data_IF_822684637178
#
_entry.id   IF_822684637178
#
_cell.length_a   1.000
_cell.length_b   1.000
_cell.length_c   1.000
_cell.angle_alpha   90.00
_cell.angle_beta   90.00
_cell.angle_gamma   90.00
#
_symmetry.space_group_name_H-M   'P 1'
#
loop_
_entity.id
_entity.type
_entity.pdbx_description
1 polymer ?
#
# COMPACT_ATOMS: atom_id res chain seq x y z
N UNK A 1 -40.88 1.33 22.60
CA UNK A 1 -38.91 1.04 22.81
C UNK A 1 -38.63 0.57 21.45
N UNK A 2 -37.74 2.02 20.59
CA UNK A 2 -37.77 1.76 19.31
C UNK A 2 -36.06 0.92 19.92
N UNK A 3 -35.71 -0.38 19.66
CA UNK A 3 -34.59 -1.35 19.26
C UNK A 3 -33.55 0.05 18.59
N UNK A 4 -32.68 0.13 18.59
CA UNK A 4 -31.67 0.99 18.00
C UNK A 4 -30.81 -0.20 17.98
N UNK A 5 -31.51 -0.79 16.74
CA UNK A 5 -30.22 -1.47 15.81
C UNK A 5 -29.04 -0.75 15.24
N UNK A 6 -28.06 -1.40 16.35
CA UNK A 6 -26.85 -0.15 16.16
C UNK A 6 -26.34 -1.12 14.44
N UNK A 7 -25.86 -0.55 13.70
CA UNK A 7 -24.90 -0.72 13.04
C UNK A 7 -23.76 -1.71 13.05
N UNK A 8 -24.00 -3.00 12.67
CA UNK A 8 -22.49 -4.05 12.90
C UNK A 8 -21.61 -3.23 11.98
N UNK A 9 -20.51 -2.52 12.02
CA UNK A 9 -19.53 -2.76 11.65
C UNK A 9 -19.30 -3.66 11.67
N UNK A 10 -18.53 -4.31 10.40
CA UNK A 10 -17.64 -5.56 10.84
C UNK A 10 -16.11 -5.03 10.49
N UNK A 11 -15.57 -5.34 11.71
CA UNK A 11 -14.32 -4.77 11.89
C UNK A 11 -13.41 -5.99 11.17
N UNK A 12 -13.17 -5.47 10.10
CA UNK A 12 -12.11 -6.63 9.19
C UNK A 12 -10.59 -6.44 10.20
N UNK A 13 -9.48 -7.15 9.45
CA UNK A 13 -8.14 -7.01 9.53
C UNK A 13 -7.51 -6.63 7.97
N UNK A 14 -7.08 -5.39 7.98
CA UNK A 14 -6.30 -4.59 6.54
C UNK A 14 -5.06 -4.53 7.05
N UNK A 15 -4.42 -5.32 6.00
CA UNK A 15 -3.23 -4.74 6.06
C UNK A 15 -2.72 -3.68 4.96
N UNK A 16 -2.33 -2.36 5.36
CA UNK A 16 -1.53 -1.70 3.91
C UNK A 16 -0.15 -1.69 3.78
N UNK A 17 0.23 -1.85 2.63
CA UNK A 17 1.60 -1.41 2.11
C UNK A 17 1.52 -0.22 1.39
N UNK A 18 3.07 0.15 0.86
CA UNK A 18 2.79 1.14 -0.33
C UNK A 18 4.04 1.36 -0.63
N UNK A 19 4.34 2.03 -1.91
CA UNK A 19 5.08 2.44 -2.93
C UNK A 19 6.18 3.53 -1.86
N UNK A 20 5.42 4.17 -1.07
CA UNK A 20 6.29 5.42 -0.34
C UNK A 20 6.83 4.79 0.72
N UNK A 21 7.33 5.61 1.65
CA UNK A 21 7.58 5.63 3.27
C UNK A 21 6.27 4.99 4.12
N UNK A 22 7.10 4.35 4.69
CA UNK A 22 5.84 3.61 6.11
C UNK A 22 5.86 5.03 6.85
N UNK A 23 6.56 5.86 7.07
CA UNK A 23 6.38 7.38 7.66
C UNK A 23 5.77 8.61 6.62
N UNK A 24 5.44 8.01 5.55
CA UNK A 24 4.53 9.31 4.93
C UNK A 24 3.44 9.60 5.33
N UNK A 25 2.47 10.77 4.90
CA UNK A 25 1.46 10.61 5.02
C UNK A 25 -0.07 10.28 4.79
N UNK A 26 0.35 9.75 4.13
CA UNK A 26 -0.42 8.69 3.41
C UNK A 26 -0.64 7.12 4.06
N UNK A 27 0.08 6.43 4.11
CA UNK A 27 -0.54 5.40 4.82
C UNK A 27 -0.52 5.78 6.45
N UNK A 28 0.24 6.58 7.05
CA UNK A 28 0.28 6.85 8.72
C UNK A 28 -1.14 7.47 8.74
N UNK A 29 -1.93 8.56 7.99
CA UNK A 29 -3.17 9.06 8.21
C UNK A 29 -4.35 7.87 7.77
N UNK A 30 -4.09 6.96 6.82
CA UNK A 30 -4.91 6.09 6.26
C UNK A 30 -5.21 4.91 7.58
N UNK A 31 -4.28 4.68 8.72
CA UNK A 31 -3.96 3.82 9.20
C UNK A 31 -5.05 4.19 10.26
N UNK A 32 -5.13 5.32 11.04
CA UNK A 32 -5.86 6.00 11.56
C UNK A 32 -7.26 6.03 11.55
N UNK A 33 -7.60 6.39 9.95
CA UNK A 33 -8.75 6.66 9.65
C UNK A 33 -9.64 5.62 10.06
N UNK A 34 -9.17 4.43 8.79
CA UNK A 34 -9.35 3.03 9.29
C UNK A 34 -9.31 1.85 10.51
N UNK A 35 -8.73 2.45 11.71
CA UNK A 35 -8.61 1.98 12.91
C UNK A 35 -9.88 2.93 13.90
N UNK A 36 -10.04 4.53 13.59
CA UNK A 36 -11.01 5.00 13.92
C UNK A 36 -12.35 4.39 13.89
N UNK A 37 -12.89 4.06 12.76
CA UNK A 37 -13.60 3.35 12.11
C UNK A 37 -14.19 2.16 12.63
N UNK A 38 -13.18 1.23 12.82
CA UNK A 38 -13.28 0.09 13.68
C UNK A 38 -12.78 -1.10 13.53
N UNK A 39 -11.93 -0.83 12.31
CA UNK A 39 -11.13 -1.98 11.82
C UNK A 39 -9.44 -2.45 12.50
N UNK A 40 -9.14 -3.50 12.14
CA UNK A 40 -8.24 -3.81 12.96
C UNK A 40 -6.63 -3.48 11.96
N UNK A 41 -6.09 -2.72 12.11
CA UNK A 41 -4.93 -2.11 10.74
C UNK A 41 -3.74 -2.19 11.23
N UNK A 42 -2.94 -3.13 10.52
CA UNK A 42 -1.42 -3.02 10.09
C UNK A 42 -0.55 -2.60 9.16
N UNK A 43 0.61 -2.09 9.30
CA UNK A 43 1.02 -1.32 8.00
C UNK A 43 2.50 -1.97 7.87
N UNK A 44 2.97 -2.51 6.88
CA UNK A 44 4.02 -3.13 6.43
C UNK A 44 5.12 -2.54 5.25
N UNK A 45 6.18 -2.11 5.15
CA UNK A 45 6.51 -1.33 4.26
C UNK A 45 7.50 -1.03 4.36
N UNK A 46 8.39 -0.34 3.44
CA UNK A 46 9.85 0.15 2.91
C UNK A 46 10.13 0.95 4.14
N UNK A 47 11.49 0.52 4.80
CA UNK A 47 12.55 1.47 5.70
C UNK A 47 12.72 2.81 4.83
N UNK A 48 12.99 2.48 3.29
CA UNK A 48 13.39 3.22 2.75
C UNK A 48 13.27 3.10 1.37
N UNK A 49 12.23 3.49 0.63
CA UNK A 49 11.96 3.22 -0.69
C UNK A 49 12.82 4.04 -1.90
N UNK A 50 12.83 4.75 -1.58
CA UNK A 50 13.37 6.10 -2.77
C UNK A 50 15.07 5.61 -2.67
N UNK A 51 15.77 4.74 -2.06
CA UNK A 51 17.57 4.50 -2.29
C UNK A 51 17.36 3.30 -3.82
N UNK A 52 17.75 3.67 -4.55
CA UNK A 52 18.26 3.22 -5.91
C UNK A 52 19.44 2.58 -5.26
N UNK A 53 19.33 0.91 -5.26
CA UNK A 53 20.69 0.02 -4.73
C UNK A 53 21.41 -0.19 -6.25
N UNK A 54 22.34 0.48 -6.14
CA UNK A 54 23.15 -0.38 -7.59
C UNK A 54 23.53 -1.17 -7.65
N UNK A 55 23.36 -2.26 -8.68
CA UNK A 55 23.90 -3.40 -8.67
C UNK A 55 24.95 -4.26 -8.78
N UNK A 56 25.86 -3.01 -8.55
CA UNK A 56 27.59 -3.16 -8.33
C UNK A 56 27.80 -3.41 -6.83
N UNK A 57 26.71 -2.65 -5.75
CA UNK A 57 26.79 -2.85 -4.16
C UNK A 57 26.60 -3.79 -3.51
N UNK A 58 25.87 -5.06 -4.32
CA UNK A 58 25.45 -6.06 -3.81
C UNK A 58 26.32 -7.17 -3.21
N UNK A 59 27.75 -7.29 -4.11
CA UNK A 59 28.78 -8.22 -3.88
C UNK A 59 29.70 -7.16 -3.04
N UNK A 60 29.55 -6.20 -2.52
CA UNK A 60 30.34 -5.57 -1.02
C UNK A 60 29.82 -5.27 -0.37
N UNK A 61 28.63 -6.33 0.54
CA UNK A 61 28.06 -5.87 1.66
C UNK A 61 29.09 -6.91 2.74
N UNK A 62 30.49 -6.02 3.12
CA UNK A 62 30.60 -5.79 4.34
C UNK A 62 29.47 -4.97 5.05
N UNK A 63 28.65 -5.88 6.02
CA UNK A 63 27.37 -5.75 6.75
C UNK A 63 27.71 -4.16 7.92
N UNK A 64 27.55 -3.59 6.83
CA UNK A 64 27.03 -1.84 8.42
C UNK A 64 26.12 -2.74 9.10
N UNK A 65 26.81 -3.15 10.47
CA UNK A 65 25.40 -3.56 11.43
C UNK A 65 24.89 -2.38 11.91
N UNK A 66 23.31 -1.96 11.97
CA UNK A 66 22.79 -0.90 12.53
C UNK A 66 21.87 0.00 11.36
N UNK A 67 21.11 0.47 11.53
CA UNK A 67 20.43 1.21 10.71
C UNK A 67 21.20 3.11 10.91
N UNK A 68 22.15 3.49 9.83
CA UNK A 68 23.01 4.53 9.94
C UNK A 68 21.73 5.66 10.01
N UNK A 69 20.92 5.17 9.45
CA UNK A 69 20.25 7.26 9.14
C UNK A 69 18.24 7.12 9.65
N UNK A 70 18.46 6.32 10.48
CA UNK A 70 17.12 6.70 10.99
C UNK A 70 16.21 6.19 10.54
N UNK A 71 16.08 5.86 9.03
CA UNK A 71 14.79 5.95 7.99
C UNK A 71 14.88 6.72 7.19
N UNK A 72 13.78 6.98 6.52
CA UNK A 72 13.27 8.30 5.66
C UNK A 72 12.55 9.06 6.35
N UNK A 73 12.92 10.39 6.34
CA UNK A 73 12.66 11.61 7.37
C UNK A 73 13.41 11.52 8.61
N UNK A 74 14.60 10.26 8.72
CA UNK A 74 14.87 10.14 9.76
C UNK A 74 14.10 9.63 11.10
N UNK A 75 13.58 9.18 11.32
CA UNK A 75 11.91 8.83 12.10
C UNK A 75 12.65 8.61 13.25
N UNK A 76 13.12 7.36 13.05
CA UNK A 76 13.75 6.19 14.02
C UNK A 76 14.69 7.14 14.70
N UNK A 77 15.99 8.09 14.60
CA UNK A 77 16.60 8.87 15.27
C UNK A 77 15.81 8.77 16.66
N UNK A 78 16.99 8.83 17.88
CA UNK A 78 16.20 9.15 19.23
C UNK A 78 15.70 10.55 19.37
N UNK A 79 16.47 11.59 18.63
CA UNK A 79 16.22 12.94 19.13
C UNK A 79 14.50 13.02 18.30
N UNK A 80 14.02 12.17 17.29
CA UNK A 80 12.83 12.41 16.84
C UNK A 80 11.55 11.41 17.90
N UNK A 81 12.23 10.70 18.13
CA UNK A 81 11.38 9.79 18.92
C UNK A 81 10.82 10.57 20.12
N UNK A 82 12.33 10.95 20.96
CA UNK A 82 11.97 11.75 21.79
C UNK A 82 10.81 12.77 21.96
N UNK A 83 11.32 13.51 20.67
CA UNK A 83 10.27 14.21 20.39
C UNK A 83 8.71 14.48 20.38
N UNK A 84 8.26 13.50 19.45
CA UNK A 84 7.03 12.89 19.12
C UNK A 84 6.33 12.04 20.54
N UNK A 85 7.55 11.33 21.23
CA UNK A 85 6.57 10.59 22.21
C UNK A 85 6.16 11.94 23.31
N UNK A 86 6.99 13.48 23.22
CA UNK A 86 6.55 14.27 24.37
C UNK A 86 5.44 15.33 23.93
N UNK A 87 5.09 15.33 22.80
CA UNK A 87 4.31 15.67 21.68
C UNK A 87 3.06 15.01 22.14
N UNK A 88 2.91 13.52 21.96
CA UNK A 88 2.24 13.05 22.43
C UNK A 88 1.81 12.80 23.73
N UNK A 89 2.27 12.99 24.50
CA UNK A 89 2.17 12.77 25.76
C UNK A 89 1.25 14.27 26.51
N UNK A 90 1.88 15.62 25.45
CA UNK A 90 1.38 16.62 25.94
C UNK A 90 -0.23 17.01 25.08
N UNK A 91 -0.68 16.23 24.18
CA UNK A 91 -1.66 16.25 23.57
C UNK A 91 -2.78 15.07 24.26
N UNK A 92 -2.21 13.95 24.34
CA UNK A 92 -3.28 12.60 24.95
C UNK A 92 -3.44 12.39 26.62
N UNK A 93 -2.26 13.09 27.44
CA UNK A 93 -2.41 13.18 29.22
C UNK A 93 -3.42 14.33 29.38
N UNK A 94 -4.46 13.92 30.15
CA UNK A 94 -5.10 14.50 30.61
C UNK A 94 -5.22 15.73 31.84
N UNK A 95 -5.49 16.96 31.54
CA UNK A 95 -4.80 18.38 32.21
C UNK A 95 -5.30 18.53 33.43
N UNK A 96 -4.60 19.04 34.15
CA UNK A 96 -5.67 18.99 35.62
C UNK A 96 -6.00 20.38 35.84
N UNK A 97 -5.83 20.93 37.04
CA UNK A 97 -5.67 22.58 37.29
C UNK A 97 -4.71 23.45 37.09
N UNK A 98 -5.08 24.60 36.45
CA UNK A 98 -4.09 25.26 35.77
C UNK A 98 -3.64 24.92 34.37
N UNK A 99 -4.25 23.95 33.93
CA UNK A 99 -3.45 23.29 32.59
C UNK A 99 -2.06 22.23 32.72
N UNK A 100 -1.75 21.97 33.83
CA UNK A 100 -0.78 20.98 34.29
C UNK A 100 -0.97 19.59 34.25
N UNK A 101 -0.05 18.73 33.65
CA UNK A 101 0.07 17.65 33.70
C UNK A 101 0.24 16.87 35.22
N UNK A 102 -0.38 16.05 35.95
CA UNK A 102 0.27 15.74 36.89
C UNK A 102 1.35 14.40 36.81
N UNK A 103 2.09 14.51 37.83
CA UNK A 103 3.06 13.46 37.52
C UNK A 103 2.80 11.98 37.72
N UNK A 104 1.60 11.63 38.48
CA UNK A 104 1.12 10.51 38.22
C UNK A 104 0.52 9.70 36.86
N UNK A 105 -0.25 10.92 36.11
CA UNK A 105 -0.21 10.64 35.04
C UNK A 105 0.72 11.00 33.87
N UNK A 106 1.87 11.73 34.16
CA UNK A 106 2.90 11.53 33.56
C UNK A 106 3.72 10.19 33.67
N UNK A 107 4.00 9.88 34.76
CA UNK A 107 4.73 8.40 34.80
C UNK A 107 4.13 7.47 34.18
N UNK A 108 2.21 7.20 34.60
CA UNK A 108 1.85 6.01 33.92
C UNK A 108 1.56 6.15 32.36
N UNK A 109 1.77 6.98 31.76
CA UNK A 109 2.12 7.51 30.22
C UNK A 109 3.79 6.76 29.91
N UNK A 110 4.99 7.14 30.82
CA UNK A 110 5.95 7.08 30.34
C UNK A 110 6.38 5.02 30.38
N UNK A 111 5.46 4.51 31.82
CA UNK A 111 5.50 3.43 31.95
C UNK A 111 4.87 2.42 31.07
N UNK A 112 4.10 2.81 30.46
CA UNK A 112 3.04 2.35 29.31
C UNK A 112 4.25 2.53 27.91
N UNK A 113 4.46 3.43 27.57
CA UNK A 113 5.59 3.40 26.65
C UNK A 113 6.86 2.49 27.19
N UNK A 114 7.39 2.69 28.34
CA UNK A 114 8.60 1.73 28.03
C UNK A 114 7.81 -0.28 28.48
N UNK A 115 6.52 -0.58 28.64
CA UNK A 115 6.01 -1.89 28.71
C UNK A 115 5.80 -2.24 27.26
N UNK A 116 5.93 -1.67 26.18
CA UNK A 116 5.69 -1.60 25.10
C UNK A 116 6.74 -2.71 24.69
N UNK A 117 6.23 -4.04 24.37
CA UNK A 117 7.24 -5.09 23.46
C UNK A 117 7.56 -5.06 21.78
N UNK A 118 8.28 -4.44 21.74
CA UNK A 118 8.59 -3.44 20.41
C UNK A 118 9.47 -4.28 19.60
N UNK A 119 9.28 -5.04 18.68
CA UNK A 119 10.48 -5.78 17.78
C UNK A 119 11.35 -5.16 17.30
N UNK A 120 12.58 -5.47 17.37
CA UNK A 120 14.11 -4.56 16.36
C UNK A 120 14.44 -5.84 16.19
N UNK A 121 14.67 -6.31 15.01
CA UNK A 121 15.54 -7.32 13.86
C UNK A 121 16.07 -6.34 13.23
N UNK A 122 17.50 -7.45 12.91
CA UNK A 122 18.01 -6.71 11.91
C UNK A 122 17.86 -6.45 10.55
N UNK A 123 16.91 -6.93 10.30
CA UNK A 123 15.76 -6.82 8.41
C UNK A 123 14.89 -5.83 9.03
N UNK A 124 13.81 -5.79 10.00
CA UNK A 124 12.56 -5.31 9.75
C UNK A 124 12.26 -4.64 11.39
N UNK A 125 11.63 -4.18 11.86
CA UNK A 125 11.40 -3.37 13.26
C UNK A 125 10.00 -2.88 13.42
N UNK A 126 9.35 -2.54 14.43
CA UNK A 126 8.16 -1.86 14.57
C UNK A 126 8.33 -0.21 14.95
N UNK A 127 7.51 0.78 14.51
CA UNK A 127 7.90 2.20 15.28
C UNK A 127 7.72 1.94 16.63
N UNK A 128 8.64 2.59 17.26
CA UNK A 128 8.49 3.12 19.16
C UNK A 128 7.39 3.64 18.99
N UNK A 129 6.55 4.64 18.56
CA UNK A 129 5.49 5.30 18.56
C UNK A 129 4.45 4.80 18.10
N UNK A 130 4.54 3.64 17.64
CA UNK A 130 3.06 3.10 16.56
C UNK A 130 3.11 1.93 16.47
N UNK A 131 2.82 0.88 17.26
CA UNK A 131 3.38 -0.88 16.96
C UNK A 131 2.37 -1.32 16.36
N UNK A 132 1.48 -0.53 15.38
CA UNK A 132 0.71 -1.05 14.42
C UNK A 132 1.56 -1.04 13.08
N UNK A 133 2.42 -0.49 13.13
CA UNK A 133 3.54 0.37 12.06
C UNK A 133 4.94 -0.75 12.07
N UNK A 134 5.31 -1.23 11.13
CA UNK A 134 6.53 -2.41 10.52
C UNK A 134 7.57 -1.59 9.85
N UNK A 135 8.30 -1.84 9.76
CA UNK A 135 9.16 -1.14 9.27
C UNK A 135 10.36 -2.24 8.29
N UNK A 136 10.46 -2.25 6.81
CA UNK A 136 11.45 -3.38 6.41
C UNK A 136 13.06 -2.94 5.73
N UNK A 137 13.68 -3.20 6.33
CA UNK A 137 15.07 -2.68 5.65
C UNK A 137 14.97 -3.29 4.14
N UNK A 138 14.38 -3.01 3.03
CA UNK A 138 14.43 -3.25 1.87
C UNK A 138 13.76 -2.52 0.77
N UNK A 139 13.43 -3.04 -0.59
CA UNK A 139 12.31 -2.22 -1.25
C UNK A 139 11.30 -2.63 -1.00
N UNK A 140 10.25 -1.90 -1.25
CA UNK A 140 8.46 -2.16 -1.31
C UNK A 140 7.85 -3.40 -1.41
N UNK A 141 8.73 -3.86 -2.79
CA UNK A 141 8.06 -5.43 -3.20
C UNK A 141 8.44 -6.62 -1.95
N UNK A 142 9.72 -6.14 -1.56
CA UNK A 142 10.37 -7.32 -0.73
C UNK A 142 10.35 -7.37 0.46
N UNK A 143 9.75 -5.85 0.98
CA UNK A 143 8.95 -5.40 2.38
C UNK A 143 7.67 -6.30 2.36
N UNK A 144 7.02 -6.12 0.85
CA UNK A 144 5.70 -7.12 1.69
C UNK A 144 6.08 -8.90 1.46
N UNK A 145 6.83 -9.14 1.13
CA UNK A 145 7.59 -10.65 0.54
C UNK A 145 7.69 -11.06 2.10
N UNK A 146 9.08 -10.49 3.08
CA UNK A 146 9.37 -10.01 3.95
C UNK A 146 7.51 -10.09 5.50
N UNK A 147 6.72 -9.14 4.64
CA UNK A 147 5.80 -9.38 5.69
C UNK A 147 5.11 -10.34 5.92
N UNK A 148 4.76 -11.64 4.69
CA UNK A 148 4.15 -12.58 4.18
C UNK A 148 5.15 -13.65 5.27
N UNK A 149 6.25 -13.54 4.63
CA UNK A 149 6.96 -14.73 5.20
C UNK A 149 7.78 -14.55 6.47
N UNK A 150 7.99 -13.79 7.26
CA UNK A 150 8.49 -13.61 8.69
C UNK A 150 7.16 -12.95 9.71
N UNK A 151 7.08 -11.71 9.26
CA UNK A 151 6.23 -10.85 10.33
C UNK A 151 4.95 -11.27 10.24
N UNK A 152 4.18 -11.13 9.60
CA UNK A 152 3.12 -12.24 9.82
C UNK A 152 2.52 -13.43 10.84
N UNK A 153 3.85 -14.44 10.33
CA UNK A 153 3.56 -15.66 10.79
C UNK A 153 4.36 -15.42 12.36
N UNK A 154 5.41 -14.62 12.60
CA UNK A 154 5.90 -14.50 13.75
C UNK A 154 5.86 -14.18 14.52
N UNK A 155 5.22 -12.88 14.40
CA UNK A 155 5.05 -11.42 15.36
C UNK A 155 3.49 -11.41 15.38
N UNK A 156 2.51 -11.96 14.01
CA UNK A 156 1.15 -11.60 14.24
C UNK A 156 0.35 -12.93 13.79
N UNK A 157 0.96 -13.38 14.81
CA UNK A 157 -0.08 -15.08 14.21
C UNK A 157 -1.46 -15.63 14.25
N UNK A 158 -2.41 -14.19 15.14
CA UNK A 158 -3.92 -14.06 14.75
C UNK A 158 -4.29 -13.12 13.96
N UNK A 159 -3.16 -12.70 13.17
CA UNK A 159 -3.91 -12.10 12.57
C UNK A 159 -3.52 -11.99 10.74
N UNK A 160 -5.04 -12.00 10.57
CA UNK A 160 -5.18 -12.56 8.79
C UNK A 160 -5.87 -11.75 7.90
N UNK A 161 -4.87 -11.19 7.24
CA UNK A 161 -5.79 -10.05 6.48
C UNK A 161 -6.78 -10.49 5.87
N UNK A 162 -8.21 -9.68 6.15
CA UNK A 162 -9.48 -9.95 4.97
C UNK A 162 -9.37 -8.72 3.80
N UNK A 163 -8.62 -7.70 3.75
CA UNK A 163 -8.09 -6.57 2.60
C UNK A 163 -6.75 -6.31 2.85
N UNK A 164 -5.78 -6.15 1.53
CA UNK A 164 -4.80 -5.42 1.47
C UNK A 164 -5.16 -4.15 0.91
N UNK A 165 -4.40 -3.21 1.51
CA UNK A 165 -4.59 -1.93 0.97
C UNK A 165 -3.05 -1.42 0.20
N UNK A 166 -2.69 -1.06 -0.85
CA UNK A 166 -1.23 -0.81 -1.13
C UNK A 166 -1.28 0.60 -1.71
N UNK A 167 -0.89 1.93 -0.33
CA UNK A 167 -1.51 3.04 -0.58
C UNK A 167 -2.10 3.58 0.98
N UNK A 168 -2.25 4.83 0.61
CA UNK A 168 -2.08 5.55 -0.45
C UNK A 168 -0.59 6.04 -1.17
N UNK A 169 -0.54 5.97 -2.59
CA UNK A 169 0.80 5.90 -2.92
C UNK A 169 0.62 7.65 -3.43
N UNK A 170 1.56 8.12 -3.65
CA UNK A 170 2.38 9.35 -4.35
C UNK A 170 2.20 9.14 -5.21
N UNK A 171 2.08 9.50 -6.46
CA UNK A 171 1.90 9.50 -8.22
C UNK A 171 1.14 8.35 -8.93
N UNK A 172 0.79 8.82 -9.95
CA UNK A 172 -0.29 7.63 -10.57
C UNK A 172 0.15 6.58 -10.94
N UNK A 173 -0.54 5.31 -10.27
CA UNK A 173 -0.52 4.01 -10.81
C UNK A 173 -1.30 4.00 -11.56
N UNK A 174 -1.55 4.30 -13.11
CA UNK A 174 -2.38 3.53 -14.12
C UNK A 174 -2.43 2.14 -14.23
N UNK A 175 -3.80 1.89 -14.54
CA UNK A 175 -3.49 0.02 -14.80
C UNK A 175 -2.90 0.34 -16.54
N UNK A 176 -2.54 -0.83 -16.37
CA UNK A 176 -1.84 -1.77 -17.27
C UNK A 176 -2.40 -1.67 -18.55
N UNK A 177 -2.15 -1.17 -19.59
CA UNK A 177 -3.27 -1.50 -21.20
C UNK A 177 -3.46 -3.20 -21.05
N UNK A 178 -4.72 -3.79 -21.60
CA UNK A 178 -5.07 -5.07 -21.54
C UNK A 178 -3.56 -5.87 -22.87
N UNK A 179 -2.83 -6.54 -22.53
CA UNK A 179 -2.41 -7.69 -23.75
C UNK A 179 -3.14 -8.71 -24.68
N UNK A 180 -2.59 -8.97 -26.40
CA UNK A 180 -3.39 -9.48 -27.10
C UNK A 180 -3.17 -10.91 -26.79
N UNK A 181 -1.56 -11.09 -25.67
CA UNK A 181 -1.15 -12.48 -26.12
C UNK A 181 -2.11 -13.17 -25.38
N UNK A 182 -1.72 -14.91 -25.86
CA UNK A 182 -2.67 -15.78 -24.96
C UNK A 182 -1.74 -16.23 -23.48
N UNK A 183 -0.55 -15.88 -23.29
CA UNK A 183 -0.27 -15.95 -21.96
C UNK A 183 0.61 -14.99 -21.45
N UNK A 184 0.08 -14.16 -20.32
CA UNK A 184 0.90 -12.92 -20.05
C UNK A 184 2.01 -13.42 -18.70
N UNK A 185 3.38 -12.93 -19.16
CA UNK A 185 4.34 -13.21 -18.30
C UNK A 185 4.95 -11.66 -17.44
N UNK A 186 4.55 -11.76 -16.45
CA UNK A 186 4.91 -10.69 -15.49
C UNK A 186 6.35 -10.81 -14.46
N UNK A 187 7.51 -9.91 -14.69
CA UNK A 187 8.36 -10.02 -13.57
C UNK A 187 8.05 -8.73 -12.60
N UNK A 188 7.56 -9.18 -11.85
CA UNK A 188 7.55 -7.90 -10.37
C UNK A 188 8.71 -7.29 -9.73
N UNK A 189 9.91 -7.81 -9.97
CA UNK A 189 10.55 -7.28 -9.83
C UNK A 189 10.92 -6.03 -10.67
N UNK A 190 10.90 -6.41 -11.53
CA UNK A 190 10.92 -5.28 -13.07
C UNK A 190 9.75 -5.12 -13.59
N UNK A 191 8.75 -4.62 -12.83
CA UNK A 191 7.34 -4.34 -13.48
C UNK A 191 7.71 -2.50 -12.69
N UNK A 192 7.47 -1.30 -13.74
CA UNK A 192 7.58 -0.34 -14.06
C UNK A 192 5.95 0.42 -12.84
N UNK A 193 5.35 -0.19 -12.45
CA UNK A 193 4.09 0.24 -11.68
C UNK A 193 4.42 -0.84 -10.79
N UNK A 194 5.04 0.26 -9.49
CA UNK A 194 5.54 -1.11 -8.41
C UNK A 194 4.17 -0.96 -7.38
N UNK A 195 3.26 -0.68 -7.70
CA UNK A 195 2.04 -0.50 -6.97
C UNK A 195 1.28 -1.68 -7.91
N UNK A 196 0.53 -2.02 -9.04
CA UNK A 196 0.29 -3.30 -9.42
C UNK A 196 1.53 -4.24 -8.80
N UNK A 197 2.73 -4.39 -9.02
CA UNK A 197 3.63 -5.67 -8.78
C UNK A 197 3.15 -6.04 -7.40
N UNK A 198 3.05 -4.95 -6.21
CA UNK A 198 2.78 -5.10 -4.73
C UNK A 198 1.40 -5.98 -4.59
N UNK A 199 0.50 -5.51 -5.54
CA UNK A 199 -1.54 -5.74 -5.46
C UNK A 199 -1.22 -7.32 -5.94
N UNK A 200 -0.20 -7.99 -7.25
CA UNK A 200 0.13 -9.18 -7.74
C UNK A 200 0.50 -9.64 -7.01
N UNK A 201 1.32 -9.77 -6.00
CA UNK A 201 1.99 -10.01 -4.84
C UNK A 201 1.21 -10.72 -3.75
N UNK A 202 0.21 -9.74 -3.43
CA UNK A 202 -0.71 -9.77 -2.28
C UNK A 202 -1.77 -10.83 -2.85
N UNK A 203 -2.21 -10.71 -4.37
CA UNK A 203 -3.01 -11.67 -4.97
C UNK A 203 -2.53 -13.23 -4.74
N UNK A 204 -1.38 -13.67 -4.94
CA UNK A 204 -0.51 -14.42 -5.13
C UNK A 204 -0.38 -14.91 -3.49
N UNK A 205 -1.25 -14.19 -2.73
CA UNK A 205 -0.66 -14.67 -1.40
C UNK A 205 -2.91 -15.14 -0.91
N UNK A 206 -3.33 -14.58 -2.30
CA UNK A 206 -4.61 -15.15 -1.78
C UNK A 206 -5.34 -14.05 -0.97
N UNK A 207 -5.42 -12.75 -1.18
CA UNK A 207 -5.57 -11.74 0.07
C UNK A 207 -6.65 -11.09 -1.51
N UNK A 208 -8.07 -9.98 -0.94
CA UNK A 208 -8.29 -9.34 -1.66
C UNK A 208 -7.37 -8.11 -1.71
N UNK A 209 -7.69 -7.28 -2.75
CA UNK A 209 -6.89 -6.37 -2.74
C UNK A 209 -7.50 -4.79 -3.36
N UNK A 210 -6.92 -3.87 -2.57
CA UNK A 210 -7.49 -2.18 -3.23
C UNK A 210 -5.76 -1.39 -3.18
N UNK A 211 -5.39 -1.00 -4.75
CA UNK A 211 -4.35 -0.51 -4.92
C UNK A 211 -5.26 1.54 -4.88
N UNK A 212 -4.74 2.43 -4.13
CA UNK A 212 -4.78 3.56 -4.46
C UNK A 212 -3.54 4.48 -4.33
N UNK A 213 -3.45 5.35 -4.97
CA UNK A 213 -2.72 6.35 -5.83
C UNK A 213 -3.37 7.92 -5.83
N UNK A 214 -2.70 8.94 -5.85
CA UNK A 214 -3.27 10.18 -6.21
C UNK A 214 -2.27 10.63 -6.59
N UNK A 215 -2.35 11.93 -8.06
CA UNK A 215 -1.40 11.95 -8.32
C UNK A 215 -0.52 13.51 -7.64
N UNK A 216 -0.80 13.50 -6.91
CA UNK A 216 0.48 14.17 -5.89
C UNK A 216 1.83 13.45 -5.48
N UNK A 217 2.89 14.60 -5.27
CA UNK A 217 4.18 14.18 -5.13
C UNK A 217 4.73 14.76 -4.76
N UNK A 218 4.41 14.83 -2.94
CA UNK A 218 4.21 15.71 -2.06
C UNK A 218 5.88 15.54 -1.24
N UNK A 219 5.71 14.55 -1.41
CA UNK A 219 6.30 13.60 -0.63
C UNK A 219 6.95 13.88 1.08
N UNK A 220 5.66 13.79 1.73
CA UNK A 220 5.60 14.74 3.33
C UNK A 220 5.55 13.76 4.55
N UNK A 221 6.21 14.14 5.21
CA UNK A 221 6.70 13.16 6.50
C UNK A 221 5.42 13.54 7.38
N UNK A 222 4.52 12.96 7.56
CA UNK A 222 3.61 12.54 8.51
C UNK A 222 3.26 13.64 9.99
N UNK A 223 4.24 13.59 10.62
CA UNK A 223 4.76 14.41 11.41
C UNK A 223 5.48 15.85 11.28
N UNK A 224 5.25 16.44 10.07
CA UNK A 224 5.41 17.80 9.64
C UNK A 224 4.66 18.72 10.20
N UNK A 225 4.60 19.08 10.79
CA UNK A 225 3.71 20.56 12.00
C UNK A 225 3.52 21.19 10.79
N UNK A 226 4.30 22.21 9.77
CA UNK A 226 3.49 22.95 8.63
C UNK A 226 2.37 22.34 8.51
N UNK A 227 2.14 21.04 7.91
CA UNK A 227 0.97 20.78 7.28
C UNK A 227 -0.06 19.87 8.63
N UNK A 228 0.33 19.29 9.80
CA UNK A 228 -0.60 18.47 10.32
C UNK A 228 -0.27 19.30 11.66
N UNK A 229 -1.46 18.84 12.72
CA UNK A 229 -1.48 18.86 14.24
C UNK A 229 -0.82 17.13 14.46
N UNK A 230 0.68 17.22 15.13
CA UNK A 230 0.93 15.57 15.35
C UNK A 230 0.38 15.32 16.10
N UNK A 231 0.48 13.94 16.64
CA UNK A 231 0.28 12.89 17.74
C UNK A 231 -1.10 13.19 18.66
N UNK A 232 -1.93 13.98 17.94
CA UNK A 232 -3.13 13.95 18.53
C UNK A 232 -3.71 12.87 19.21
N UNK A 233 -4.89 13.41 20.07
CA UNK A 233 -5.77 12.16 20.51
C UNK A 233 -6.63 11.67 19.52
N UNK A 234 -7.11 12.23 18.43
CA UNK A 234 -8.50 12.06 17.70
C UNK A 234 -7.73 12.24 15.95
N UNK A 235 -7.94 11.35 15.20
CA UNK A 235 -7.98 11.74 13.82
C UNK A 235 -8.41 13.24 12.99
N UNK A 236 -9.50 13.52 13.69
CA UNK A 236 -10.16 14.99 13.39
C UNK A 236 -9.66 16.11 13.46
N UNK A 237 -8.44 15.90 14.87
CA UNK A 237 -7.70 17.36 15.58
C UNK A 237 -6.53 17.13 14.92
N UNK A 238 -5.91 16.77 13.97
CA UNK A 238 -4.74 16.28 13.06
C UNK A 238 -4.56 16.95 12.21
N UNK A 239 -5.55 17.53 11.84
CA UNK A 239 -5.63 18.23 10.23
C UNK A 239 -5.47 20.03 10.24
N UNK A 240 -4.86 20.46 9.93
CA UNK A 240 -4.59 21.91 9.83
C UNK A 240 -5.55 22.50 8.97
N UNK A 241 -6.17 23.99 8.34
CA UNK A 241 -6.83 24.52 7.45
C UNK A 241 -5.45 24.95 6.17
N UNK A 242 -4.84 23.93 5.60
CA UNK A 242 -4.08 23.66 4.91
C UNK A 242 -4.26 22.68 3.06
N UNK A 243 -4.11 22.78 2.04
CA UNK A 243 -4.54 21.92 0.78
C UNK A 243 -3.83 20.71 1.14
N UNK A 244 -2.83 20.36 1.75
CA UNK A 244 -1.82 19.14 2.34
C UNK A 244 -3.30 18.51 3.07
N UNK A 245 -3.41 18.87 4.04
CA UNK A 245 -3.97 18.26 4.77
C UNK A 245 -5.66 18.26 5.12
N UNK A 246 -6.24 19.27 3.86
CA UNK A 246 -7.62 18.75 3.36
C UNK A 246 -7.69 17.44 2.23
N UNK A 247 -6.61 17.37 1.33
CA UNK A 247 -5.96 16.38 0.61
C UNK A 247 -5.94 14.88 0.93
N UNK A 248 -5.24 14.75 2.64
CA UNK A 248 -5.09 13.53 3.28
C UNK A 248 -6.32 13.57 3.50
N UNK A 249 -7.39 14.03 4.40
CA UNK A 249 -8.37 13.90 4.89
C UNK A 249 -9.48 13.31 3.84
N UNK A 250 -9.59 13.97 2.96
CA UNK A 250 -10.98 13.94 1.71
C UNK A 250 -10.30 12.47 1.01
N UNK A 251 -9.17 11.89 0.28
CA UNK A 251 -8.45 10.96 0.07
C UNK A 251 -8.94 9.72 1.44
N UNK A 252 -8.62 9.77 2.11
CA UNK A 252 -9.10 8.58 3.45
C UNK A 252 -10.39 8.80 3.29
N UNK A 253 -11.08 9.87 3.80
CA UNK A 253 -12.49 9.27 4.02
C UNK A 253 -12.98 8.57 2.70
N UNK A 254 -12.69 8.83 1.64
CA UNK A 254 -13.37 8.17 0.34
C UNK A 254 -12.70 6.49 0.10
N UNK A 255 -11.30 6.67 0.61
CA UNK A 255 -11.08 5.14 0.52
C UNK A 255 -11.76 4.15 1.88
N UNK A 256 -11.82 4.85 3.53
CA UNK A 256 -13.07 4.58 4.12
C UNK A 256 -14.37 3.99 3.21
N UNK A 257 -14.99 5.13 2.69
CA UNK A 257 -16.39 4.66 2.31
C UNK A 257 -15.85 3.35 0.91
N UNK A 258 -14.86 3.48 0.34
CA UNK A 258 -14.54 2.41 -0.64
C UNK A 258 -14.61 1.00 -0.04
N UNK A 259 -13.51 0.86 1.53
CA UNK A 259 -13.64 -0.15 2.09
C UNK A 259 -14.88 -0.94 2.39
N UNK A 260 -15.95 0.05 3.41
CA UNK A 260 -17.12 -0.21 3.90
C UNK A 260 -17.54 -1.21 2.70
N UNK A 261 -17.98 -0.38 1.44
CA UNK A 261 -18.54 -0.79 0.36
C UNK A 261 -18.09 -1.98 -0.26
N UNK A 262 -16.84 -2.46 -0.50
CA UNK A 262 -16.27 -3.60 -1.42
C UNK A 262 -15.74 -4.41 0.05
N UNK A 263 -15.47 -4.49 0.99
CA UNK A 263 -14.26 -5.53 1.73
C UNK A 263 -15.31 -7.00 1.83
N UNK A 264 -16.98 -6.35 2.33
CA UNK A 264 -17.72 -7.93 2.11
C UNK A 264 -17.91 -8.50 0.78
N UNK A 265 -17.44 -7.98 0.01
CA UNK A 265 -17.88 -8.84 -1.44
C UNK A 265 -17.03 -8.84 -2.74
N UNK A 266 -15.50 -8.21 -2.20
CA UNK A 266 -14.15 -8.17 -2.77
C UNK A 266 -13.91 -9.74 -2.86
N UNK A 267 -13.72 -10.58 -4.45
CA UNK A 267 -12.95 -11.67 -4.09
C UNK A 267 -11.46 -11.81 -4.91
N UNK A 268 -10.93 -12.81 -4.20
CA UNK A 268 -9.59 -12.83 -4.80
C UNK A 268 -8.84 -12.49 -5.69
N UNK A 269 -9.90 -12.58 -7.31
CA UNK A 269 -9.50 -12.65 -8.38
C UNK A 269 -9.43 -11.36 -8.63
N UNK A 270 -10.03 -10.49 -7.86
CA UNK A 270 -10.22 -9.21 -8.34
C UNK A 270 -9.61 -8.15 -8.02
N UNK A 271 -8.98 -6.55 -8.07
CA UNK A 271 -8.29 -5.94 -8.12
C UNK A 271 -8.77 -4.58 -8.19
N UNK A 272 -9.10 -3.69 -7.14
CA UNK A 272 -9.19 -2.61 -7.16
C UNK A 272 -7.98 -2.10 -7.52
N UNK A 273 -8.04 -0.98 -8.79
CA UNK A 273 -7.11 0.22 -9.17
C UNK A 273 -7.29 1.87 -8.97
N UNK A 274 -7.44 2.08 -7.84
CA UNK A 274 -7.98 3.72 -7.75
C UNK A 274 -6.93 4.59 -7.59
N UNK A 275 -7.31 5.53 -8.61
CA UNK A 275 -6.33 6.63 -8.77
C UNK A 275 -7.23 8.38 -8.57
N UNK A 276 -6.90 9.07 -7.55
CA UNK A 276 -7.27 10.38 -7.08
C UNK A 276 -6.31 11.31 -8.18
N UNK A 277 -7.46 12.34 -8.51
CA UNK A 277 -6.36 13.55 -9.15
C UNK A 277 -6.05 14.43 -8.42
N UNK A 278 -5.24 15.32 -8.91
CA UNK A 278 -4.46 16.39 -7.92
C UNK A 278 -5.56 17.54 -7.67
N UNK A 279 -5.38 17.72 -5.73
CA UNK A 279 -6.69 18.43 -5.46
C UNK A 279 -5.95 19.59 -5.26
N UNK A 280 -7.07 20.50 -4.49
CA UNK A 280 -6.80 21.51 -3.51
C UNK A 280 -4.96 22.68 -4.08
N UNK A 281 -4.27 22.04 -4.79
CA UNK A 281 -3.13 22.81 -5.31
C UNK A 281 -3.29 23.90 -6.17
N UNK A 282 -2.22 24.30 -6.19
CA UNK A 282 -2.23 26.26 -7.64
C UNK A 282 -2.76 25.72 -8.90
N UNK A 283 -2.31 24.47 -9.11
CA UNK A 283 -1.97 23.89 -11.03
C UNK A 283 -3.40 22.76 -10.90
N UNK A 284 -3.96 22.72 -9.59
CA UNK A 284 -5.19 21.32 -9.72
C UNK A 284 -6.74 22.24 -10.24
N UNK A 285 -6.97 21.81 -11.32
CA UNK A 285 -8.68 22.42 -11.02
C UNK A 285 -9.29 21.27 -10.45
N UNK A 286 -9.28 20.50 -9.58
CA UNK A 286 -10.06 19.72 -8.94
C UNK A 286 -10.12 20.35 -7.73
N UNK A 287 -11.40 20.10 -6.69
CA UNK A 287 -11.30 20.92 -5.45
C UNK A 287 -11.93 19.75 -4.17
N UNK A 288 -11.18 19.35 -3.20
CA UNK A 288 -11.56 18.52 -2.24
C UNK A 288 -12.31 18.86 -1.02
N UNK A 289 -13.71 19.05 -1.44
CA UNK A 289 -15.24 19.46 -0.80
C UNK A 289 -15.95 18.34 -0.59
N UNK A 290 -17.00 18.29 -0.13
CA UNK A 290 -18.49 17.64 -0.17
C UNK A 290 -19.39 17.05 -1.08
N UNK A 291 -18.96 18.03 -2.76
CA UNK A 291 -19.09 18.10 -3.79
C UNK A 291 -18.00 18.12 -4.53
N UNK A 292 -16.39 17.12 -3.94
CA UNK A 292 -15.41 17.12 -5.05
C UNK A 292 -15.51 15.90 -5.10
N UNK A 293 -14.10 15.45 -6.35
CA UNK A 293 -14.30 14.26 -7.28
C UNK A 293 -14.89 13.00 -6.65
N UNK A 294 -15.83 12.53 -7.25
CA UNK A 294 -16.63 10.67 -6.83
C UNK A 294 -16.22 10.12 -8.00
N UNK A 295 -15.96 8.37 -7.51
CA UNK A 295 -15.58 7.40 -7.85
C UNK A 295 -16.20 7.32 -9.72
N UNK A 296 -15.83 6.75 -10.42
CA UNK A 296 -15.74 6.69 -11.97
C UNK A 296 -15.44 5.41 -12.34
N UNK A 297 -16.33 4.59 -12.49
CA UNK A 297 -15.28 3.00 -12.97
C UNK A 297 -15.24 3.09 -14.53
N UNK A 298 -13.99 2.45 -14.66
CA UNK A 298 -13.31 3.48 -15.84
C UNK A 298 -13.62 1.75 -16.37
N UNK A 299 -14.23 1.49 -17.94
CA UNK A 299 -14.54 0.50 -18.61
C UNK A 299 -14.10 0.52 -19.86
N UNK A 300 -12.67 -0.50 -19.83
CA UNK A 300 -12.18 -0.86 -21.02
C UNK A 300 -12.96 -1.67 -22.00
N UNK A 301 -12.01 -1.61 -23.60
CA UNK A 301 -12.99 -2.94 -24.09
C UNK A 301 -12.75 -4.10 -23.61
N UNK A 302 -13.89 -5.46 -23.94
CA UNK A 302 -14.12 -6.18 -24.02
C UNK A 302 -12.78 -7.48 -24.83
N UNK A 303 -11.88 -7.70 -23.90
CA UNK A 303 -10.89 -8.35 -23.56
C UNK A 303 -11.07 -9.78 -23.82
N UNK A 304 -10.27 -10.51 -24.75
CA UNK A 304 -9.93 -12.08 -24.87
C UNK A 304 -9.52 -12.46 -23.83
N UNK A 305 -10.16 -14.24 -23.31
CA UNK A 305 -9.67 -14.64 -21.67
C UNK A 305 -8.69 -14.73 -22.12
N UNK A 306 -7.17 -14.87 -21.75
CA UNK A 306 -6.07 -15.95 -21.45
C UNK A 306 -6.16 -16.65 -21.04
N UNK A 307 -4.96 -17.75 -21.34
CA UNK A 307 -4.71 -19.14 -21.39
C UNK A 307 -4.15 -19.12 -19.86
N UNK A 308 -3.77 -18.02 -19.28
CA UNK A 308 -3.16 -17.50 -17.97
C UNK A 308 -2.41 -16.67 -17.76
N UNK A 309 -2.26 -15.96 -16.68
CA UNK A 309 -1.02 -15.10 -16.31
C UNK A 309 0.21 -15.68 -15.44
N UNK A 310 1.39 -15.42 -15.71
CA UNK A 310 2.41 -16.28 -14.67
C UNK A 310 3.47 -14.93 -13.85
N UNK A 311 3.71 -15.10 -12.92
CA UNK A 311 4.50 -14.16 -12.40
C UNK A 311 5.77 -14.76 -11.92
N UNK A 312 6.71 -13.94 -12.27
CA UNK A 312 7.66 -14.46 -11.86
C UNK A 312 7.87 -13.06 -10.40
N UNK A 313 8.07 -13.85 -9.08
CA UNK A 313 8.05 -13.74 -8.02
C UNK A 313 9.86 -14.05 -7.39
N UNK A 314 10.61 -12.94 -6.83
CA UNK A 314 11.56 -13.06 -6.29
C UNK A 314 11.70 -14.07 -4.43
N UNK A 315 12.38 -14.41 -4.61
CA UNK A 315 12.42 -15.29 -3.12
C UNK A 315 13.13 -13.93 -2.44
N UNK A 316 12.51 -13.42 -1.36
CA UNK A 316 13.28 -12.56 -0.31
C UNK A 316 13.05 -13.03 1.03
N UNK A 317 13.82 -14.00 1.30
CA UNK A 317 14.07 -14.15 3.19
C UNK A 317 14.75 -13.16 3.79
N UNK A 318 13.72 -13.13 5.24
CA UNK A 318 14.20 -12.16 6.08
C UNK A 318 15.18 -12.54 7.10
N UNK A 319 16.24 -13.77 6.35
CA UNK A 319 17.56 -13.96 7.06
C UNK A 319 18.46 -13.43 5.61
N UNK A 320 19.30 -12.64 5.98
CA UNK A 320 20.35 -11.80 5.41
C UNK A 320 21.22 -12.87 4.20
N UNK A 321 21.28 -12.58 2.87
CA UNK A 321 21.80 -13.37 2.04
C UNK A 321 21.68 -14.67 1.11
N UNK A 322 20.53 -14.65 1.03
CA UNK A 322 20.06 -15.89 0.17
C UNK A 322 19.93 -15.65 -1.27
N UNK A 323 20.71 -16.10 -2.21
CA UNK A 323 20.51 -15.53 -3.70
C UNK A 323 19.08 -15.99 -3.87
N UNK A 324 18.85 -15.39 -4.81
CA UNK A 324 17.13 -15.14 -5.32
C UNK A 324 16.98 -15.66 -6.32
N UNK A 325 16.18 -17.34 -5.72
CA UNK A 325 15.80 -18.14 -6.83
C UNK A 325 13.93 -17.60 -6.81
N UNK A 326 14.26 -17.06 -8.17
CA UNK A 326 12.66 -16.16 -9.16
C UNK A 326 11.89 -17.86 -8.86
N UNK A 327 10.99 -17.59 -8.41
CA UNK A 327 9.48 -18.84 -8.66
C UNK A 327 8.83 -18.11 -9.44
N UNK A 328 8.42 -18.86 -10.36
CA UNK A 328 7.55 -18.79 -11.44
C UNK A 328 5.77 -19.72 -10.88
N UNK A 329 4.91 -18.60 -11.21
CA UNK A 329 3.67 -19.09 -10.79
C UNK A 329 2.67 -18.76 -11.40
N UNK A 330 2.18 -19.58 -12.01
CA UNK A 330 0.57 -19.92 -12.73
C UNK A 330 -0.40 -18.90 -11.60
N UNK A 331 -1.24 -18.26 -12.00
CA UNK A 331 -2.73 -17.73 -11.56
C UNK A 331 -3.70 -18.65 -12.23
N UNK A 332 -4.63 -18.83 -11.75
CA UNK A 332 -6.02 -19.27 -12.05
C UNK A 332 -7.38 -18.48 -12.03
N UNK A 333 -8.04 -18.24 -12.98
CA UNK A 333 -9.30 -17.78 -13.11
C UNK A 333 -10.04 -17.24 -11.48
N UNK A 334 -9.62 -18.50 -10.71
CA UNK A 334 -10.16 -18.06 -9.55
C UNK A 334 -9.62 -17.20 -8.43
N UNK A 335 -8.07 -16.61 -8.99
CA UNK A 335 -7.11 -15.96 -8.06
C UNK A 335 -6.44 -16.80 -7.36
N UNK A 336 -6.16 -18.78 -7.42
CA UNK A 336 -5.46 -19.12 -6.66
C UNK A 336 -3.91 -19.66 -7.46
N UNK A 337 -3.00 -19.91 -6.70
CA UNK A 337 -1.56 -19.33 -7.81
C UNK A 337 -1.95 -21.33 -7.79
N UNK A 338 -1.35 -22.15 -8.94
CA UNK A 338 -1.64 -23.29 -8.84
C UNK A 338 -0.19 -23.51 -9.51
N UNK A 339 0.65 -24.57 -8.92
CA UNK A 339 2.31 -25.12 -9.36
C UNK A 339 2.35 -25.08 -10.74
N UNK A 340 3.04 -24.85 -11.45
CA UNK A 340 3.51 -25.28 -12.89
C UNK A 340 3.86 -26.65 -12.73
N UNK A 341 3.06 -27.52 -13.57
CA UNK A 341 3.30 -28.66 -14.26
C UNK A 341 4.95 -28.97 -14.63
N UNK A 342 5.95 -30.07 -14.32
CA UNK A 342 7.18 -29.66 -15.33
C UNK A 342 7.39 -29.49 -16.62
N UNK A 343 6.42 -30.21 -17.56
CA UNK A 343 6.47 -30.42 -18.71
C UNK A 343 5.50 -28.72 -18.98
N UNK A 344 4.61 -28.23 -18.57
CA UNK A 344 4.30 -26.67 -18.70
C UNK A 344 5.33 -25.80 -18.46
N UNK A 345 5.87 -26.19 -17.37
CA UNK A 345 7.36 -25.34 -17.16
C UNK A 345 8.48 -25.30 -18.04
N UNK A 346 8.45 -26.41 -19.03
CA UNK A 346 9.32 -26.46 -20.08
C UNK A 346 8.75 -25.91 -21.21
N UNK A 347 7.48 -26.20 -21.76
CA UNK A 347 7.14 -25.26 -22.71
C UNK A 347 7.07 -24.06 -22.81
N UNK A 348 6.72 -23.58 -21.36
CA UNK A 348 7.18 -21.78 -20.95
C UNK A 348 8.16 -21.22 -21.10
N UNK A 349 9.57 -22.41 -21.01
CA UNK A 349 10.90 -22.11 -20.87
C UNK A 349 11.22 -21.88 -22.42
N UNK A 350 10.31 -23.06 -23.43
CA UNK A 350 11.20 -22.65 -24.71
C UNK A 350 9.74 -21.97 -25.38
N UNK A 351 9.14 -21.10 -24.97
CA UNK A 351 8.43 -19.96 -25.33
C UNK A 351 9.33 -18.84 -24.93
N UNK A 352 9.70 -18.85 -23.47
CA UNK A 352 10.48 -17.38 -23.33
C UNK A 352 12.21 -17.60 -23.68
N UNK A 353 12.74 -18.38 -24.08
CA UNK A 353 13.82 -18.98 -24.79
C UNK A 353 13.69 -18.97 -26.26
N UNK A 354 12.54 -18.02 -26.80
CA UNK A 354 12.33 -17.73 -28.13
C UNK A 354 13.40 -17.00 -28.09
N UNK A 355 14.27 -15.94 -29.00
CA UNK A 355 14.75 -14.83 -29.39
C UNK A 355 13.60 -13.75 -29.50
N UNK A 356 12.76 -14.35 -30.13
CA UNK A 356 11.31 -13.30 -30.40
C UNK A 356 11.02 -12.55 -29.02
N UNK A 357 10.40 -13.77 -28.14
CA UNK A 357 10.32 -13.19 -26.69
C UNK A 357 11.13 -12.82 -25.49
N UNK A 358 12.40 -13.32 -25.80
CA UNK A 358 13.14 -12.57 -24.97
C UNK A 358 13.83 -11.42 -25.10
N UNK A 359 13.61 -10.97 -27.02
CA UNK A 359 13.59 -9.80 -27.29
C UNK A 359 12.16 -8.58 -26.94
N UNK A 360 11.15 -9.19 -27.01
CA UNK A 360 10.13 -8.59 -26.21
C UNK A 360 9.94 -8.20 -24.63
N UNK A 361 11.15 -9.35 -24.05
CA UNK A 361 11.06 -8.92 -22.40
C UNK A 361 12.50 -7.88 -22.39
N UNK A 362 13.44 -7.61 -23.40
CA UNK A 362 14.26 -6.52 -23.35
C UNK A 362 13.77 -5.67 -24.31
N UNK A 363 13.22 -5.40 -25.33
CA UNK A 363 12.71 -4.63 -26.00
C UNK A 363 11.24 -4.14 -25.16
N UNK A 364 11.83 -3.19 -24.18
CA UNK A 364 11.30 -1.54 -23.54
C UNK A 364 10.64 -1.47 -24.47
N UNK A 365 9.18 -1.68 -25.17
CA UNK A 365 8.65 -0.64 -26.16
C UNK A 365 8.85 0.57 -25.55
N UNK A 366 9.48 1.98 -25.92
CA UNK A 366 9.61 2.75 -25.45
C UNK A 366 8.05 3.54 -25.84
N UNK A 367 6.77 2.78 -26.74
CA UNK A 367 5.71 3.60 -27.03
C UNK A 367 4.67 3.07 -25.69
N UNK A 368 4.93 1.84 -25.19
CA UNK A 368 3.80 1.16 -23.93
C UNK A 368 4.21 2.45 -22.97
N UNK A 369 5.86 2.83 -22.62
CA UNK A 369 5.31 4.00 -21.62
C UNK A 369 4.29 5.30 -22.05
N UNK A 370 3.66 5.01 -23.14
CA UNK A 370 3.16 6.66 -23.59
C UNK A 370 1.66 6.26 -23.54
N UNK A 371 1.31 4.99 -23.17
CA UNK A 371 0.12 4.52 -23.00
C UNK A 371 -0.17 3.80 -21.95
N UNK A 372 -0.26 4.93 -20.27
CA UNK A 372 -0.78 4.82 -19.55
C UNK A 372 -2.48 4.65 -19.72
N UNK A 373 -3.50 4.17 -19.22
CA UNK A 373 -4.73 3.92 -19.54
C UNK A 373 -5.43 5.40 -19.71
N UNK A 374 -5.64 5.88 -20.95
CA UNK A 374 -6.32 7.11 -20.99
C UNK A 374 -7.60 7.12 -21.06
N UNK A 375 -8.37 6.14 -20.37
CA UNK A 375 -9.57 5.96 -20.19
C UNK A 375 -9.34 6.53 -18.27
N UNK A 376 -8.35 5.94 -17.62
CA UNK A 376 -8.37 6.36 -16.63
C UNK A 376 -7.52 7.70 -16.11
N UNK A 377 -6.96 8.25 -16.87
CA UNK A 377 -6.18 9.71 -17.16
C UNK A 377 -7.27 10.85 -17.53
N UNK A 378 -8.32 10.08 -18.26
CA UNK A 378 -9.60 11.33 -18.87
C UNK A 378 -10.61 11.09 -17.68
N UNK A 379 -10.43 10.61 -17.26
CA UNK A 379 -11.16 10.66 -15.31
C UNK A 379 -10.76 11.73 -14.55
N UNK A 380 -9.24 11.33 -14.60
CA UNK A 380 -8.67 12.59 -13.63
C UNK A 380 -8.84 13.77 -14.08
N UNK A 381 -8.63 14.31 -15.28
CA UNK A 381 -8.86 15.27 -16.13
C UNK A 381 -10.30 15.97 -16.04
N UNK A 382 -11.39 15.20 -15.89
CA UNK A 382 -12.42 15.85 -15.63
C UNK A 382 -12.89 15.47 -14.01
N UNK A 383 -11.78 15.63 -12.74
CA UNK A 383 -12.03 15.50 -11.18
C UNK A 383 -13.04 14.66 -10.56
N UNK A 384 -12.88 13.55 -12.16
CA UNK A 384 -13.45 12.40 -11.19
C UNK A 384 -12.10 11.34 -10.58
N UNK A 385 -12.74 10.39 -9.45
CA UNK A 385 -11.65 9.17 -9.12
C UNK A 385 -12.06 8.30 -9.65
N UNK A 386 -10.64 7.74 -10.52
CA UNK A 386 -11.04 6.89 -11.60
C UNK A 386 -10.72 5.34 -10.49
N UNK A 387 -11.40 4.49 -11.30
CA UNK A 387 -11.84 3.17 -10.85
C UNK A 387 -11.61 2.38 -11.40
N UNK A 388 -10.62 1.41 -12.05
CA UNK A 388 -10.41 0.21 -12.89
C UNK A 388 -10.85 -0.98 -11.56
N UNK A 389 -11.91 -1.73 -12.25
CA UNK A 389 -12.08 -3.22 -12.01
C UNK A 389 -10.69 -3.98 -12.73
N UNK A 390 -9.96 -4.36 -11.94
CA UNK A 390 -9.49 -5.37 -12.58
C UNK A 390 -9.35 -6.78 -12.13
N UNK A 391 -8.84 -7.99 -12.80
CA UNK A 391 -8.97 -9.72 -12.92
C UNK A 391 -7.77 -10.03 -13.05
N UNK A 392 -7.00 -11.26 -12.63
CA UNK A 392 -5.50 -11.43 -12.65
C UNK A 392 -5.96 -12.08 -13.76
N UNK A 393 -6.52 -12.83 -14.57
CA UNK A 393 -6.19 -13.52 -16.36
C UNK A 393 -7.52 -12.64 -16.87
N UNK A 394 -8.82 -12.27 -16.79
CA UNK A 394 -9.67 -11.57 -17.88
C UNK A 394 -9.29 -10.76 -18.03
N UNK A 395 -8.03 -10.03 -17.44
CA UNK A 395 -7.52 -8.50 -17.60
C UNK A 395 -8.44 -7.55 -16.79
N UNK A 396 -8.40 -6.14 -17.03
CA UNK A 396 -8.36 -4.95 -16.40
C UNK A 396 -9.55 -3.94 -17.40
N UNK A 397 -10.23 -3.52 -16.58
CA UNK A 397 -10.65 -2.21 -16.43
C UNK A 397 -12.36 -2.73 -16.94
N UNK A 398 -12.79 -3.91 -16.08
CA UNK A 398 -13.80 -4.99 -16.75
C UNK A 398 -14.86 -3.72 -15.56
N UNK A 399 -16.12 -4.31 -16.94
CA UNK A 399 -17.42 -3.69 -16.44
C UNK A 399 -18.29 -4.27 -15.51
N UNK A 400 -19.52 -2.73 -15.07
CA UNK A 400 -20.10 -3.48 -13.66
C UNK A 400 -20.57 -4.64 -13.86
N UNK A 401 -21.15 -5.45 -14.88
CA UNK A 401 -21.37 -6.65 -15.10
C UNK A 401 -20.57 -7.91 -14.56
N UNK A 402 -19.26 -7.46 -14.40
CA UNK A 402 -18.37 -8.47 -13.31
C UNK A 402 -18.56 -8.10 -11.83
N UNK A 403 -18.10 -6.26 -11.43
CA UNK A 403 -18.14 -5.83 -10.30
C UNK A 403 -18.52 -4.21 -10.33
N UNK A 404 -19.84 -4.38 -9.45
CA UNK A 404 -20.31 -3.12 -9.95
C UNK A 404 -19.61 -2.59 -8.15
N UNK A 405 -19.34 -1.41 -8.70
CA UNK A 405 -18.99 -0.20 -7.58
C UNK A 405 -19.71 1.39 -7.48
N UNK A 406 -20.05 1.32 -6.82
CA UNK A 406 -21.52 2.76 -6.22
C UNK A 406 -21.01 3.91 -5.98
N UNK A 407 -19.80 3.81 -5.05
CA UNK A 407 -19.41 5.12 -4.01
C UNK A 407 -19.48 6.08 -4.34
N UNK A 408 -20.72 6.68 -3.88
CA UNK A 408 -21.39 7.91 -4.09
C UNK A 408 -20.71 9.86 -4.09
#
# INVERSE_FOLDING_TARGET
MKLFLLPVVLAANILITTTDSWVAKGPRYLEWALREDGHNVKVVASLNPNTEYSSVELEKRQIVVGAPQGGDFNHLLPAQQIYHKNIRKLNTVPRGVRNTISQRESDKFDEAFQKQDIVREGAYGQDPLNPNFWYVDAQPLEALSVAFSDILPNHLPTFTPDLVIVGPNEGLHLTSANSKQDVVVEDLEQMDNQAEALALLAQLKSFPVISVSSEDHDHIYYGDERYFNVEEAKYEDSFKANPVARNVQYINRKIVELVEEVEPTLTLSLLLNVNFPSMNHKFSHCIATAKGPTFFQVVGDKVQSHLGKILSVPHVSGKRGLEGQTTYIKMSDEGRPEPLLELEFMRLLAILIQPSVQNRLHEKDDVSKLYHNKLEARALDRCEIALAVNHVTKGNNLGPDVYSIVTR
#
